data_IF_066883639693
#
_entry.id   IF_066883639693
#
_cell.length_a   1.000
_cell.length_b   1.000
_cell.length_c   1.000
_cell.angle_alpha   90.00
_cell.angle_beta   90.00
_cell.angle_gamma   90.00
#
_symmetry.space_group_name_H-M   'P 1'
#
loop_
_entity.id
_entity.type
_entity.pdbx_description
1 polymer ?
#
# COMPACT_ATOMS: atom_id res chain seq x y z
N UNK A 1 -5.62 11.44 -11.09
CA UNK A 1 -4.28 10.85 -10.73
C UNK A 1 -2.74 11.46 -10.96
N UNK A 2 -2.94 11.53 -11.74
CA UNK A 2 -1.52 11.66 -12.36
C UNK A 2 -0.74 13.47 -11.81
N UNK A 3 -1.58 14.40 -12.18
CA UNK A 3 -1.41 15.80 -11.78
C UNK A 3 -1.25 16.02 -10.46
N UNK A 4 -2.17 15.56 -9.26
CA UNK A 4 -2.10 15.82 -8.02
C UNK A 4 -0.89 15.26 -7.70
N UNK A 5 -0.15 13.80 -7.83
CA UNK A 5 1.04 13.17 -7.32
C UNK A 5 2.18 14.37 -7.80
N UNK A 6 2.28 15.09 -9.18
CA UNK A 6 3.28 15.95 -10.04
C UNK A 6 3.26 17.37 -8.88
N UNK A 7 1.98 17.57 -8.55
CA UNK A 7 2.00 19.10 -7.35
C UNK A 7 2.45 18.75 -6.39
N UNK A 8 1.99 16.81 -5.66
CA UNK A 8 2.49 16.77 -4.30
C UNK A 8 3.72 16.79 -3.72
N UNK A 9 4.42 16.34 -5.14
CA UNK A 9 5.90 16.29 -5.39
C UNK A 9 6.76 17.56 -5.41
N UNK A 10 5.82 18.49 -6.26
CA UNK A 10 6.31 19.86 -6.43
C UNK A 10 6.92 20.37 -5.23
N UNK A 11 5.50 20.36 -3.79
CA UNK A 11 5.48 20.86 -3.04
C UNK A 11 6.37 20.54 -2.20
N UNK A 12 6.38 18.73 -2.18
CA UNK A 12 7.65 18.75 -0.98
C UNK A 12 9.14 17.99 -1.23
N UNK A 13 9.84 18.17 -2.57
CA UNK A 13 10.46 17.88 -3.24
C UNK A 13 11.84 18.42 -2.41
N UNK A 14 11.75 19.56 -1.90
CA UNK A 14 12.98 20.23 -0.95
C UNK A 14 13.04 19.63 0.22
N UNK A 15 11.92 18.57 1.10
CA UNK A 15 11.80 18.16 1.96
C UNK A 15 12.29 16.20 2.03
N UNK A 16 12.51 16.07 0.72
CA UNK A 16 12.52 14.41 0.67
C UNK A 16 13.91 14.06 0.68
N UNK A 17 14.18 13.88 2.08
CA UNK A 17 16.08 13.11 2.35
C UNK A 17 16.18 12.10 1.44
N UNK A 18 15.54 11.47 0.92
CA UNK A 18 15.79 10.51 0.11
C UNK A 18 15.55 8.90 0.09
N UNK A 19 15.08 8.93 1.28
CA UNK A 19 14.61 7.58 1.72
C UNK A 19 12.77 7.77 1.36
N UNK A 20 12.73 6.24 1.13
CA UNK A 20 11.23 6.36 0.55
C UNK A 20 10.03 6.13 1.70
N UNK A 21 10.58 6.20 2.97
CA UNK A 21 9.88 6.83 4.17
C UNK A 21 9.60 7.90 4.38
N UNK A 22 10.38 9.40 3.62
CA UNK A 22 9.95 10.10 3.64
C UNK A 22 8.24 10.42 2.85
N UNK A 23 8.57 9.73 1.58
CA UNK A 23 7.36 9.64 0.68
C UNK A 23 6.09 9.00 1.16
N UNK A 24 6.22 7.84 1.77
CA UNK A 24 5.03 7.19 3.03
C UNK A 24 4.11 8.49 3.92
N UNK A 25 4.82 9.18 4.15
CA UNK A 25 4.80 10.11 5.41
C UNK A 25 3.99 11.38 5.33
N UNK A 26 4.37 12.00 3.77
CA UNK A 26 4.25 12.84 3.00
C UNK A 26 2.69 12.52 2.64
N UNK A 27 2.59 11.33 1.89
CA UNK A 27 0.97 10.54 0.83
C UNK A 27 0.43 10.40 2.29
N UNK A 28 0.68 9.73 3.76
CA UNK A 28 -0.18 9.48 4.41
C UNK A 28 -0.63 10.93 5.09
N UNK A 29 -0.26 11.66 5.56
CA UNK A 29 -0.34 13.39 6.02
C UNK A 29 -1.05 13.88 5.02
N UNK A 30 -1.06 13.78 3.87
CA UNK A 30 -2.42 14.47 2.59
C UNK A 30 -3.59 14.00 3.37
N UNK A 31 -3.30 12.44 2.54
CA UNK A 31 -4.40 11.71 2.97
C UNK A 31 -5.68 11.44 4.04
N UNK A 32 -5.01 12.21 5.22
CA UNK A 32 -5.30 12.44 6.93
C UNK A 32 -6.12 13.83 6.45
N UNK A 33 -5.71 14.42 5.52
CA UNK A 33 -6.17 16.11 5.38
C UNK A 33 -6.99 15.85 4.80
N UNK A 34 -7.63 15.11 3.92
CA UNK A 34 -8.80 15.16 2.95
C UNK A 34 -10.12 14.59 3.74
N UNK A 35 -11.29 15.27 3.11
CA UNK A 35 -12.39 14.28 3.84
C UNK A 35 -12.71 13.54 2.92
N UNK A 36 -13.46 12.47 3.28
CA UNK A 36 -14.61 11.24 2.35
C UNK A 36 -14.47 11.79 0.90
N UNK A 37 -15.06 13.21 0.96
CA UNK A 37 -15.66 13.46 -0.49
C UNK A 37 -14.85 14.03 -1.56
N UNK A 38 -13.54 14.63 -0.91
CA UNK A 38 -12.16 14.86 -1.64
C UNK A 38 -11.86 13.46 -2.41
N UNK A 39 -11.88 12.11 -1.47
CA UNK A 39 -10.88 11.40 -1.78
C UNK A 39 -12.26 10.81 -2.78
N UNK A 40 -13.57 10.61 -3.20
CA UNK A 40 -14.60 10.16 -4.16
C UNK A 40 -14.11 10.78 -5.09
N UNK A 41 -13.82 12.59 -5.22
CA UNK A 41 -13.58 13.27 -6.03
C UNK A 41 -12.14 12.95 -6.75
N UNK A 42 -11.12 12.17 -6.34
CA UNK A 42 -10.09 12.06 -6.88
C UNK A 42 -9.96 10.35 -7.70
N UNK A 43 -11.08 9.56 -6.78
CA UNK A 43 -10.94 8.12 -7.43
C UNK A 43 -12.24 8.68 -8.56
N UNK A 44 -13.20 9.81 -9.20
CA UNK A 44 -13.97 9.71 -10.42
C UNK A 44 -13.29 10.52 -11.38
N UNK A 45 -11.50 11.10 -10.77
CA UNK A 45 -10.90 11.50 -11.95
C UNK A 45 -9.81 10.41 -12.35
N UNK A 46 -9.83 9.20 -11.66
CA UNK A 46 -9.07 8.45 -12.17
C UNK A 46 -9.39 7.08 -13.62
N UNK A 47 -8.35 6.98 -14.39
CA UNK A 47 -8.91 6.28 -15.48
C UNK A 47 -9.22 4.58 -15.09
N UNK A 48 -9.60 4.36 -16.10
CA UNK A 48 -9.84 2.34 -16.24
C UNK A 48 -8.64 1.36 -15.43
N UNK A 49 -7.17 2.00 -15.67
CA UNK A 49 -6.51 1.19 -15.05
C UNK A 49 -5.91 2.04 -14.27
N UNK A 50 -5.93 3.33 -13.87
CA UNK A 50 -5.92 3.72 -12.11
C UNK A 50 -6.78 3.14 -11.48
N UNK A 51 -8.13 3.53 -11.92
CA UNK A 51 -9.20 2.43 -11.03
C UNK A 51 -8.49 1.02 -10.92
N UNK A 52 -8.85 0.19 -11.83
CA UNK A 52 -8.55 -1.10 -11.61
C UNK A 52 -7.34 -1.28 -10.88
N UNK A 53 -6.05 -0.78 -10.88
CA UNK A 53 -4.79 -0.85 -10.16
C UNK A 53 -5.34 -0.85 -8.68
N UNK A 54 -5.85 0.38 -8.50
CA UNK A 54 -5.94 0.60 -6.98
C UNK A 54 -7.19 -0.19 -6.43
N UNK A 55 -8.17 -1.00 -7.06
CA UNK A 55 -8.88 -1.90 -6.52
C UNK A 55 -8.31 -3.07 -6.52
N UNK A 56 -7.45 -3.60 -7.81
CA UNK A 56 -7.30 -4.87 -7.59
C UNK A 56 -5.95 -5.06 -6.42
N UNK A 57 -5.19 -3.49 -6.17
CA UNK A 57 -4.30 -3.47 -4.55
C UNK A 57 -4.66 -3.82 -4.16
N UNK A 58 -5.93 -3.08 -3.41
CA UNK A 58 -6.75 -3.17 -2.21
C UNK A 58 -7.22 -4.45 -1.94
N UNK A 59 -7.75 -4.95 -3.10
CA UNK A 59 -8.43 -6.22 -3.05
C UNK A 59 -7.08 -7.56 -2.73
N UNK A 60 -6.12 -7.57 -3.41
CA UNK A 60 -5.38 -8.19 -3.02
C UNK A 60 -4.84 -8.23 -1.45
N UNK A 61 -4.10 -7.38 -0.70
CA UNK A 61 -4.26 -6.77 0.33
C UNK A 61 -4.60 -7.64 0.97
N UNK A 62 -5.86 -6.80 1.47
CA UNK A 62 -6.83 -7.71 1.86
C UNK A 62 -7.20 -9.43 1.70
N UNK A 63 -6.97 -10.15 0.80
CA UNK A 63 -6.94 -11.37 0.60
C UNK A 63 -5.98 -11.98 1.18
N UNK A 64 -4.71 -11.41 0.68
CA UNK A 64 -3.45 -12.08 1.48
C UNK A 64 -3.23 -12.35 3.11
N UNK A 65 -4.31 -10.65 3.84
CA UNK A 65 -4.52 -10.83 4.87
C UNK A 65 -5.40 -11.68 5.70
N UNK A 66 -5.93 -11.96 4.77
CA UNK A 66 -7.15 -13.25 5.09
C UNK A 66 -6.29 -14.96 4.82
N UNK A 67 -6.22 -14.67 3.48
CA UNK A 67 -4.84 -15.89 3.96
C UNK A 67 -4.16 -16.51 4.83
N UNK A 68 -2.95 -15.39 5.57
CA UNK A 68 -2.39 -15.19 6.72
C UNK A 68 -3.33 -15.33 8.10
N UNK A 69 -4.65 -14.91 8.21
CA UNK A 69 -5.20 -15.51 9.12
C UNK A 69 -5.72 -16.67 9.53
N UNK A 70 -6.12 -17.24 8.10
CA UNK A 70 -6.31 -18.91 8.13
C UNK A 70 -5.15 -19.91 7.49
N UNK A 71 -3.83 -19.71 7.85
CA UNK A 71 -2.70 -20.26 7.97
C UNK A 71 -2.55 -20.82 6.63
N UNK A 72 -3.07 -20.23 5.74
CA UNK A 72 -2.53 -20.58 4.13
C UNK A 72 -1.56 -19.78 3.73
N UNK A 73 -0.51 -20.49 2.87
CA UNK A 73 0.89 -19.72 2.27
C UNK A 73 1.82 -19.31 3.34
N UNK A 74 1.74 -19.97 4.80
CA UNK A 74 2.35 -20.13 5.29
C UNK A 74 3.69 -21.46 4.73
N UNK A 75 4.77 -20.97 4.62
CA UNK A 75 5.77 -21.98 4.24
C UNK A 75 5.80 -22.69 5.78
N UNK A 76 5.73 -24.01 5.85
CA UNK A 76 6.08 -24.66 6.82
C UNK A 76 7.58 -23.98 6.80
N UNK A 77 7.72 -23.41 8.05
CA UNK A 77 9.27 -23.22 8.75
C UNK A 77 9.17 -24.61 9.37
N UNK A 78 9.62 -25.83 9.16
CA UNK A 78 10.02 -26.88 9.90
C UNK A 78 10.10 -25.89 11.59
N UNK A 79 8.90 -26.58 12.21
CA UNK A 79 9.03 -26.35 13.66
C UNK A 79 10.38 -26.55 14.30
N UNK A 80 11.17 -26.30 15.49
CA UNK A 80 11.90 -26.88 15.85
C UNK A 80 12.32 -27.92 16.43
N UNK A 81 10.96 -28.79 16.25
CA UNK A 81 11.28 -30.18 16.75
C UNK A 81 11.04 -31.29 15.67
N UNK A 82 10.48 -30.58 14.25
CA UNK A 82 10.58 -31.18 13.48
C UNK A 82 12.79 -31.14 12.75
N UNK A 83 12.95 -30.05 12.44
CA UNK A 83 14.75 -29.64 12.36
C UNK A 83 15.47 -30.66 13.52
N UNK A 84 14.82 -30.83 14.80
CA UNK A 84 16.08 -32.19 15.67
C UNK A 84 15.95 -33.24 14.92
N UNK A 85 14.88 -33.73 14.19
CA UNK A 85 14.70 -35.24 14.17
C UNK A 85 15.36 -35.49 12.26
N UNK A 86 16.04 -34.63 12.14
CA UNK A 86 16.63 -34.53 10.89
C UNK A 86 18.26 -35.01 10.95
N UNK A 87 18.49 -34.83 12.12
CA UNK A 87 20.14 -35.39 12.53
C UNK A 87 20.69 -36.53 13.22
#
# INVERSE_FOLDING_TARGET
MKKLIDDLYKMYSHILTGDEEDADIIIFSVLEALKRKDILELIEEMDEQELYSMVGLYMLEKFKSKMAQEGVGQSQMLTEDEIKHLH
#
